data_IF_858608161942
#
_entry.id   IF_858608161942
#
_cell.length_a   1.000
_cell.length_b   1.000
_cell.length_c   1.000
_cell.angle_alpha   90.00
_cell.angle_beta   90.00
_cell.angle_gamma   90.00
#
_symmetry.space_group_name_H-M   'P 1'
#
loop_
_entity.id
_entity.type
_entity.pdbx_description
1 polymer ?
#
# COMPACT_ATOMS: atom_id res chain seq x y z
N UNK A 1 -1.17 -12.30 27.00
CA UNK A 1 -1.86 -12.16 25.51
C UNK A 1 -1.76 -10.92 24.93
N UNK A 2 -0.70 -10.30 24.28
CA UNK A 2 -0.66 -8.92 23.39
C UNK A 2 -2.30 -9.33 22.24
N UNK A 3 -3.08 -8.86 22.48
CA UNK A 3 -3.97 -8.82 21.63
C UNK A 3 -3.33 -7.40 20.69
N UNK A 4 -3.36 -8.04 19.66
CA UNK A 4 -2.60 -7.19 18.42
C UNK A 4 -4.29 -6.87 17.31
N UNK A 5 -4.31 -5.44 16.36
CA UNK A 5 -4.86 -5.36 15.77
C UNK A 5 -5.15 -6.36 14.50
N UNK A 6 -6.39 -6.65 14.05
CA UNK A 6 -6.17 -7.95 12.56
C UNK A 6 -5.88 -7.06 11.79
N UNK A 7 -5.23 -7.25 10.57
CA UNK A 7 -5.47 -6.52 9.08
C UNK A 7 -6.72 -6.99 8.94
N UNK A 8 -7.58 -6.24 7.75
CA UNK A 8 -8.46 -6.39 7.33
C UNK A 8 -8.03 -6.02 5.66
N UNK A 9 -7.47 -5.16 4.93
CA UNK A 9 -7.30 -4.70 3.97
C UNK A 9 -6.20 -3.44 3.87
N UNK A 10 -6.12 -2.60 2.63
CA UNK A 10 -4.98 -1.99 2.27
C UNK A 10 -5.30 -1.60 0.98
N UNK A 11 -4.96 -0.22 0.30
CA UNK A 11 -5.04 0.78 -0.95
C UNK A 11 -3.77 1.12 -0.79
N UNK A 12 -3.03 1.44 -2.07
CA UNK A 12 -2.10 2.30 -2.55
C UNK A 12 -2.66 3.07 -3.41
N UNK A 13 -2.26 4.33 -2.90
CA UNK A 13 -3.03 5.23 -3.67
C UNK A 13 -1.88 5.76 -4.87
N UNK A 14 -3.31 5.89 -6.31
CA UNK A 14 -2.46 6.10 -7.82
C UNK A 14 -1.34 7.43 -7.38
N UNK A 15 -0.53 6.92 -8.44
CA UNK A 15 0.87 8.25 -8.19
C UNK A 15 -0.32 9.16 -8.81
N UNK A 16 -0.90 9.17 -9.93
CA UNK A 16 -1.72 10.56 -10.20
C UNK A 16 -2.62 11.34 -9.69
N UNK A 17 -3.18 10.75 -8.21
CA UNK A 17 -3.96 10.75 -7.43
C UNK A 17 -3.65 11.11 -5.99
N UNK A 18 -2.21 11.27 -5.87
CA UNK A 18 -1.19 11.18 -4.63
C UNK A 18 -1.12 13.05 -4.41
N UNK A 19 -1.55 13.96 -5.42
CA UNK A 19 -1.95 15.29 -5.17
C UNK A 19 -3.06 15.62 -4.34
N UNK A 20 -4.19 14.87 -4.42
CA UNK A 20 -5.57 15.32 -4.14
C UNK A 20 -6.09 13.93 -3.17
N UNK A 21 -5.42 13.48 -2.95
CA UNK A 21 -5.79 12.47 -1.75
C UNK A 21 -5.81 13.09 -0.60
N UNK A 22 -7.08 13.37 -0.20
CA UNK A 22 -7.31 13.38 1.53
C UNK A 22 -7.17 11.57 2.32
N UNK A 23 -7.15 11.64 3.24
CA UNK A 23 -6.33 10.55 4.61
C UNK A 23 -7.94 10.27 4.48
N UNK A 24 -8.05 9.01 4.35
CA UNK A 24 -9.12 8.23 4.94
C UNK A 24 -9.74 8.13 6.32
N UNK A 25 -11.05 8.05 6.69
CA UNK A 25 -10.66 8.03 8.13
C UNK A 25 -11.54 6.91 8.36
N UNK A 26 -11.81 6.63 9.71
CA UNK A 26 -12.63 5.57 10.37
C UNK A 26 -14.14 5.62 9.73
N UNK A 27 -14.13 6.64 10.06
CA UNK A 27 -16.00 7.54 9.72
C UNK A 27 -16.15 7.30 8.22
N UNK A 28 -15.53 7.57 7.13
CA UNK A 28 -15.65 7.15 5.75
C UNK A 28 -16.01 5.72 5.68
N UNK A 29 -15.36 4.95 6.19
CA UNK A 29 -15.91 3.14 6.69
C UNK A 29 -16.74 2.63 7.01
N UNK A 30 -17.18 3.57 7.99
CA UNK A 30 -18.79 3.22 9.23
C UNK A 30 -19.54 3.52 8.59
N UNK A 31 -19.15 5.14 7.63
CA UNK A 31 -20.54 5.29 6.25
C UNK A 31 -20.38 4.56 5.08
N UNK A 32 -19.55 3.62 4.82
CA UNK A 32 -19.90 2.95 3.43
C UNK A 32 -19.99 1.64 3.88
N UNK A 33 -20.45 1.22 5.05
CA UNK A 33 -21.19 0.08 5.66
C UNK A 33 -22.74 -0.68 4.97
N UNK A 34 -22.51 -1.75 4.04
CA UNK A 34 -23.92 -2.31 3.62
C UNK A 34 -24.37 -2.68 5.28
N UNK A 35 -26.04 -2.98 4.71
CA UNK A 35 -26.95 -3.67 5.64
C UNK A 35 -26.51 -5.10 5.71
N UNK A 36 -25.67 -5.08 6.41
CA UNK A 36 -25.15 -6.62 7.27
C UNK A 36 -25.94 -7.14 8.30
N UNK A 37 -26.77 -6.62 8.97
CA UNK A 37 -27.31 -7.03 10.84
C UNK A 37 -26.14 -6.48 11.67
N UNK A 38 -24.97 -6.39 11.28
CA UNK A 38 -24.12 -5.71 12.44
C UNK A 38 -23.78 -4.50 12.00
N UNK A 39 -23.76 -3.46 13.39
CA UNK A 39 -23.43 -2.00 13.13
C UNK A 39 -21.96 -2.07 13.62
N UNK A 40 -20.95 -1.51 12.11
CA UNK A 40 -19.60 -0.76 12.70
C UNK A 40 -19.69 0.67 13.84
N UNK A 41 -18.85 0.66 14.25
CA UNK A 41 -18.34 2.14 14.58
C UNK A 41 -16.87 2.37 14.50
N UNK A 42 -16.67 3.60 14.71
CA UNK A 42 -15.16 4.02 14.77
C UNK A 42 -14.34 3.27 15.32
N UNK A 43 -14.71 3.50 16.88
CA UNK A 43 -14.03 2.80 17.99
C UNK A 43 -13.86 1.37 17.10
N UNK A 44 -14.23 0.47 16.59
CA UNK A 44 -14.18 -0.71 16.38
C UNK A 44 -13.22 -1.45 15.14
N UNK A 45 -12.20 -0.08 14.49
CA UNK A 45 -11.42 0.38 13.40
C UNK A 45 -10.45 0.60 13.56
N UNK A 46 -9.42 0.99 12.87
CA UNK A 46 -7.52 1.68 12.79
C UNK A 46 -7.48 1.68 11.43
N UNK A 47 -7.52 3.05 10.68
CA UNK A 47 -7.09 3.47 9.60
C UNK A 47 -5.54 3.92 9.71
N UNK A 48 -4.76 3.64 8.64
CA UNK A 48 -3.21 3.70 9.05
C UNK A 48 -3.23 4.63 7.38
N UNK A 49 -3.11 6.09 7.40
CA UNK A 49 -2.60 6.68 6.37
C UNK A 49 -0.93 6.34 6.44
N UNK A 50 -0.40 5.84 5.29
CA UNK A 50 0.85 5.87 5.80
C UNK A 50 1.65 6.31 4.11
N UNK A 51 2.17 7.76 4.32
CA UNK A 51 3.23 8.27 3.69
C UNK A 51 4.24 7.45 3.63
N UNK A 52 4.87 7.06 2.40
CA UNK A 52 6.42 6.73 2.19
C UNK A 52 7.03 7.57 1.43
N UNK A 53 8.02 8.34 1.53
CA UNK A 53 8.97 9.31 0.71
C UNK A 53 10.80 8.94 0.48
N UNK A 54 11.57 9.45 0.15
CA UNK A 54 12.95 9.12 0.22
C UNK A 54 13.30 10.32 0.83
N UNK A 55 12.80 10.78 2.39
CA UNK A 55 13.16 11.75 3.13
C UNK A 55 13.16 13.26 2.69
N UNK A 56 12.30 13.45 1.56
CA UNK A 56 12.18 14.51 0.54
C UNK A 56 10.85 14.95 -0.10
N UNK A 57 10.07 14.13 0.52
CA UNK A 57 8.74 14.06 -0.19
C UNK A 57 9.16 13.48 -1.29
N UNK A 58 8.46 14.94 -2.14
CA UNK A 58 8.18 14.49 -3.80
C UNK A 58 9.67 14.97 -4.71
N UNK A 59 10.34 15.10 -4.09
CA UNK A 59 11.51 15.63 -4.28
C UNK A 59 12.67 14.58 -4.47
N UNK A 60 13.30 14.42 -5.71
CA UNK A 60 14.19 13.61 -6.14
C UNK A 60 15.36 14.00 -5.33
N UNK A 61 16.06 12.83 -4.24
CA UNK A 61 17.15 13.14 -3.00
C UNK A 61 18.68 12.75 -3.75
N UNK A 62 18.60 12.44 -5.29
CA UNK A 62 19.80 13.02 -5.81
C UNK A 62 19.96 14.76 -6.22
N UNK A 63 18.91 15.55 -6.74
CA UNK A 63 18.96 16.84 -6.84
C UNK A 63 20.36 17.70 -5.38
N UNK A 64 20.03 17.06 -4.58
CA UNK A 64 20.80 17.40 -3.40
C UNK A 64 21.94 16.98 -3.17
N UNK A 65 21.82 15.75 -4.15
CA UNK A 65 23.92 15.23 -3.60
C UNK A 65 24.53 15.84 -4.72
N UNK A 66 25.87 15.89 -4.06
CA UNK A 66 27.08 16.79 -5.18
C UNK A 66 28.35 15.73 -5.36
N UNK A 67 29.08 15.53 -5.93
CA UNK A 67 29.61 14.28 -6.97
C UNK A 67 30.58 14.81 -6.90
N UNK A 68 31.95 13.96 -6.85
CA UNK A 68 33.80 14.60 -7.26
C UNK A 68 33.87 13.65 -8.46
N UNK A 69 34.25 13.86 -9.03
CA UNK A 69 34.51 12.62 -10.38
C UNK A 69 35.64 12.07 -9.97
N UNK A 70 36.76 12.33 -9.44
CA UNK A 70 38.34 11.80 -8.68
C UNK A 70 38.84 12.42 -7.75
N UNK A 71 39.52 12.09 -7.24
CA UNK A 71 40.63 12.33 -5.67
C UNK A 71 40.93 14.08 -5.84
N UNK A 72 41.29 14.19 -6.68
CA UNK A 72 42.20 15.24 -7.45
C UNK A 72 41.26 16.94 -7.84
N UNK A 73 40.21 16.25 -8.15
CA UNK A 73 39.00 17.41 -8.50
C UNK A 73 38.24 17.95 -8.13
N UNK A 74 38.60 19.08 -7.73
CA UNK A 74 37.66 20.02 -6.74
C UNK A 74 36.28 20.47 -6.87
N UNK A 75 36.02 20.18 -8.39
CA UNK A 75 34.78 20.04 -9.09
C UNK A 75 33.83 19.18 -8.40
N UNK A 76 32.47 20.22 -8.41
CA UNK A 76 31.72 19.18 -7.85
C UNK A 76 30.41 19.58 -8.55
N UNK A 77 29.60 18.33 -9.31
CA UNK A 77 28.65 18.45 -10.01
C UNK A 77 27.33 17.88 -9.75
N UNK A 78 26.20 18.36 -10.01
CA UNK A 78 24.92 17.06 -9.75
C UNK A 78 24.60 16.17 -10.85
N UNK A 79 24.11 15.16 -10.44
CA UNK A 79 23.49 13.62 -11.59
C UNK A 79 22.36 14.63 -11.69
N UNK A 80 22.00 15.19 -12.77
CA UNK A 80 20.29 14.32 -13.12
C UNK A 80 19.96 13.07 -13.60
N UNK A 81 18.53 12.88 -12.98
CA UNK A 81 17.91 12.19 -12.82
C UNK A 81 18.04 10.81 -14.05
N UNK A 82 17.56 11.41 -15.41
CA UNK A 82 17.63 11.15 -16.34
C UNK A 82 19.41 10.23 -17.01
N UNK A 83 20.36 10.75 -15.95
CA UNK A 83 21.24 10.47 -16.34
C UNK A 83 22.29 9.32 -15.58
N UNK A 84 21.48 8.85 -14.51
CA UNK A 84 21.85 8.34 -13.86
C UNK A 84 21.52 6.07 -13.62
N UNK A 85 20.11 6.53 -14.54
CA UNK A 85 19.49 5.33 -14.30
C UNK A 85 17.80 5.26 -14.81
N UNK A 86 18.05 4.27 -15.99
CA UNK A 86 16.11 4.42 -16.39
C UNK A 86 14.99 3.47 -15.40
N UNK A 87 15.89 2.88 -14.62
CA UNK A 87 15.40 2.08 -13.42
C UNK A 87 14.99 2.76 -11.60
N UNK A 88 15.70 4.24 -12.16
CA UNK A 88 14.68 4.81 -10.83
C UNK A 88 13.37 4.87 -11.02
N UNK A 89 12.58 5.17 -9.54
CA UNK A 89 11.50 5.20 -9.09
C UNK A 89 11.00 6.65 -9.91
N UNK A 90 10.45 6.87 -10.77
CA UNK A 90 9.46 7.92 -11.76
C UNK A 90 8.68 8.96 -10.42
N UNK A 91 8.35 8.16 -9.41
CA UNK A 91 8.03 8.90 -7.94
C UNK A 91 8.71 8.69 -7.22
N UNK A 92 9.07 9.50 -5.90
CA UNK A 92 9.44 9.44 -4.67
C UNK A 92 8.75 9.55 -3.97
N UNK A 93 7.21 9.05 -4.05
CA UNK A 93 6.28 9.54 -2.85
C UNK A 93 5.20 8.89 -3.34
N UNK A 94 4.91 7.74 -2.61
CA UNK A 94 3.83 6.77 -2.30
C UNK A 94 2.68 7.02 -1.23
N UNK A 95 1.48 6.47 -1.00
CA UNK A 95 0.86 6.63 0.22
C UNK A 95 0.16 5.35 0.03
N UNK A 96 -0.33 4.84 1.15
CA UNK A 96 -0.72 3.32 1.41
C UNK A 96 -1.60 3.84 2.95
N UNK A 97 -3.01 3.01 2.26
CA UNK A 97 -4.14 3.64 3.24
C UNK A 97 -4.11 1.51 4.19
N UNK A 98 -4.10 1.88 5.02
CA UNK A 98 -4.27 -0.17 5.53
C UNK A 98 -5.46 0.42 6.55
N UNK A 99 -6.06 -1.06 6.58
CA UNK A 99 -7.36 -0.52 7.57
C UNK A 99 -7.00 -2.21 8.34
N UNK A 100 -7.39 -1.89 9.69
CA UNK A 100 -7.48 -2.81 10.88
C UNK A 100 -8.90 -3.25 11.60
N UNK A 101 -9.07 -4.16 11.93
CA UNK A 101 -9.99 -4.39 13.05
C UNK A 101 -9.39 -4.67 14.61
N UNK A 102 -10.13 -4.57 15.35
CA UNK A 102 -9.74 -4.26 17.13
C UNK A 102 -10.19 -5.71 17.14
N UNK A 103 -11.95 -6.12 16.64
CA UNK A 103 -12.30 -7.51 16.80
C UNK A 103 -12.04 -8.19 15.59
N UNK A 104 -11.84 -9.65 16.10
CA UNK A 104 -11.68 -10.61 14.79
C UNK A 104 -12.75 -10.52 14.10
N UNK A 105 -14.09 -11.03 14.26
CA UNK A 105 -15.48 -11.39 13.88
C UNK A 105 -15.69 -9.96 12.96
N UNK A 106 -15.05 -8.94 13.25
CA UNK A 106 -15.17 -7.54 12.17
C UNK A 106 -14.40 -7.61 11.22
N UNK A 107 -13.37 -8.37 10.87
CA UNK A 107 -12.63 -8.44 9.80
C UNK A 107 -13.18 -8.26 8.40
N UNK A 108 -14.03 -9.04 8.22
CA UNK A 108 -14.36 -9.28 7.20
C UNK A 108 -15.99 -8.32 6.12
N UNK A 109 -16.12 -7.75 7.34
CA UNK A 109 -17.16 -6.49 7.78
C UNK A 109 -16.56 -5.06 7.22
N UNK A 110 -15.22 -5.11 8.16
CA UNK A 110 -14.99 -4.07 7.68
C UNK A 110 -14.07 -3.94 6.31
N UNK A 111 -13.51 -4.89 6.10
CA UNK A 111 -12.76 -4.94 4.34
C UNK A 111 -14.12 -4.89 3.38
N UNK A 112 -15.51 -5.28 3.63
CA UNK A 112 -16.50 -5.13 2.44
C UNK A 112 -16.39 -3.77 2.69
N UNK A 113 -16.94 -2.60 3.75
CA UNK A 113 -17.23 -1.52 4.05
C UNK A 113 -16.11 -0.56 2.98
N UNK A 114 -14.72 -0.72 3.16
CA UNK A 114 -13.67 0.15 3.17
C UNK A 114 -13.80 -0.12 1.73
N UNK A 115 -14.14 -1.46 0.97
CA UNK A 115 -13.82 -1.76 -0.17
C UNK A 115 -15.44 -0.72 -1.49
N UNK A 116 -16.22 -0.62 -0.70
CA UNK A 116 -18.02 0.00 -1.06
C UNK A 116 -16.95 1.50 -0.68
N UNK A 117 -16.36 2.04 0.40
CA UNK A 117 -16.23 3.65 0.47
C UNK A 117 -14.76 3.85 -1.17
N UNK A 118 -14.06 3.32 -1.06
CA UNK A 118 -13.28 3.11 -2.54
C UNK A 118 -13.61 3.05 -3.56
N UNK A 119 -14.68 1.99 -4.17
CA UNK A 119 -15.87 2.35 -5.39
C UNK A 119 -16.75 3.70 -5.01
N UNK A 120 -16.97 4.26 -4.25
CA UNK A 120 -18.10 5.19 -4.18
C UNK A 120 -17.38 6.43 -4.67
N UNK A 121 -16.05 6.27 -4.02
CA UNK A 121 -15.39 7.47 -4.01
C UNK A 121 -14.62 7.62 -4.97
N UNK A 122 -13.38 6.95 -5.64
CA UNK A 122 -12.79 6.60 -6.69
C UNK A 122 -13.34 6.29 -7.81
N UNK A 123 -14.33 5.13 -8.06
CA UNK A 123 -14.75 4.35 -8.99
C UNK A 123 -13.71 3.66 -9.30
N UNK A 124 -13.18 2.72 -8.35
CA UNK A 124 -11.75 2.09 -8.54
C UNK A 124 -13.44 0.66 -9.03
N UNK A 125 -12.76 -0.21 -10.37
CA UNK A 125 -13.04 -1.00 -10.91
C UNK A 125 -11.88 -1.73 -9.62
N UNK A 126 -12.18 -2.81 -8.95
CA UNK A 126 -10.78 -2.88 -8.15
C UNK A 126 -10.50 -4.17 -9.31
N UNK A 127 -9.62 -4.40 -9.36
CA UNK A 127 -8.82 -5.53 -10.42
C UNK A 127 -8.39 -6.36 -8.91
N UNK A 128 -9.12 -7.03 -8.81
CA UNK A 128 -8.92 -8.27 -7.83
C UNK A 128 -7.92 -9.18 -7.83
N UNK A 129 -6.73 -8.84 -7.45
CA UNK A 129 -5.67 -10.30 -7.75
C UNK A 129 -6.45 -10.78 -5.83
N UNK A 130 -7.48 -11.40 -6.59
CA UNK A 130 -7.84 -12.45 -5.25
C UNK A 130 -6.41 -13.59 -4.76
N UNK A 131 -5.95 -13.26 -3.67
CA UNK A 131 -5.28 -13.64 -2.92
C UNK A 131 -5.77 -15.95 -3.33
N UNK A 132 -5.06 -16.38 -4.13
CA UNK A 132 -5.24 -17.76 -4.31
C UNK A 132 -5.39 -18.39 -3.30
N UNK A 133 -6.73 -18.71 -2.80
CA UNK A 133 -6.95 -19.55 -1.81
C UNK A 133 -6.88 -20.69 -2.36
N UNK A 134 -5.50 -21.51 -2.03
CA UNK A 134 -5.16 -23.13 -1.98
C UNK A 134 -4.05 -23.09 -2.72
N UNK A 135 -2.62 -23.20 -2.22
CA UNK A 135 -2.13 -23.93 -2.44
C UNK A 135 -1.76 -25.00 -1.58
N UNK A 136 -2.73 -26.04 -0.81
CA UNK A 136 -2.89 -26.80 -0.44
C UNK A 136 -1.12 -27.85 -0.73
N UNK A 137 -0.69 -28.08 -0.08
CA UNK A 137 1.11 -29.16 -0.47
C UNK A 137 0.73 -30.21 -1.42
N UNK A 138 1.75 -29.97 -2.69
CA UNK A 138 1.66 -30.94 -3.53
C UNK A 138 2.96 -32.01 -2.63
N UNK A 139 2.60 -33.12 -2.86
CA UNK A 139 3.32 -34.00 -2.05
C UNK A 139 4.66 -34.23 -3.32
N UNK A 140 5.71 -34.36 -2.71
CA UNK A 140 6.47 -34.66 -3.99
C UNK A 140 6.40 -36.15 -4.71
N UNK A 141 6.15 -36.42 -6.13
CA UNK A 141 6.02 -37.56 -7.08
C UNK A 141 7.59 -38.15 -6.86
N UNK A 142 7.70 -39.51 -6.18
CA UNK A 142 9.37 -40.23 -6.88
C UNK A 142 9.01 -40.40 -8.37
N UNK A 143 9.97 -40.54 -8.66
CA UNK A 143 10.63 -41.04 -9.78
C UNK A 143 10.66 -42.31 -10.46
N UNK A 144 9.62 -42.29 -11.31
CA UNK A 144 9.67 -43.82 -12.13
C UNK A 144 10.62 -44.41 -12.65
N UNK A 145 10.78 -45.33 -12.40
CA UNK A 145 12.18 -46.25 -13.08
C UNK A 145 11.86 -46.40 -14.34
N UNK A 146 12.90 -45.96 -15.24
CA UNK A 146 12.82 -46.91 -16.57
C UNK A 146 13.52 -48.24 -16.60
N UNK A 147 13.13 -49.12 -17.37
CA UNK A 147 13.42 -50.52 -17.44
C UNK A 147 12.95 -50.43 -18.82
#
# INVERSE_FOLDING_TARGET
>A
MCSLWQFCNEYAVPKDQLEFFEDITPQDIVCSQKASGVTLKEEDLVVCNVKINLTRGRRNPLERVKIFMDYDNEGMFSIADDRASHLLPVCNEDMIVRVYSKKHELVEVISEAFENFLLKTYELKIQVHEMPEKKKCRRPLLPESNV
#
